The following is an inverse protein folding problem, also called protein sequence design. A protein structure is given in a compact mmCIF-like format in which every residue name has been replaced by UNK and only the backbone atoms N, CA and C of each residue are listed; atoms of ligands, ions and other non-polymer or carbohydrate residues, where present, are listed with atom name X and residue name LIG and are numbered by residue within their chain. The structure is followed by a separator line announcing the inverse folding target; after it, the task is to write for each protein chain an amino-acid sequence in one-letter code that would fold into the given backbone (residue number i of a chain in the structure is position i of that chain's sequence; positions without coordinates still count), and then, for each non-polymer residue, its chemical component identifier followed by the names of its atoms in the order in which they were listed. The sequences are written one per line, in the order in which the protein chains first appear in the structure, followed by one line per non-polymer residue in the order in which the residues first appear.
data_IF_832883559224
#
_entry.id   IF_832883559224
#
_cell.length_a   1.000
_cell.length_b   1.000
_cell.length_c   1.000
_cell.angle_alpha   90.00
_cell.angle_beta   90.00
_cell.angle_gamma   90.00
#
_symmetry.space_group_name_H-M   'P 1'
#
loop_
_entity.id
_entity.type
_entity.pdbx_description
1 polymer ?
#
# COMPACT_ATOMS: atom_id res chain seq x y z
N UNK A 1 -35.82 -10.44 -6.74
CA UNK A 1 -37.32 -10.10 -7.79
C UNK A 1 -38.27 -10.36 -6.71
N UNK A 2 -38.35 -10.73 -5.69
CA UNK A 2 -39.75 -11.00 -4.40
C UNK A 2 -39.72 -9.26 -3.58
N UNK A 3 -38.62 -9.29 -3.10
CA UNK A 3 -38.30 -8.25 -2.05
C UNK A 3 -38.74 -6.92 -2.88
N UNK A 4 -38.40 -6.70 -4.72
CA UNK A 4 -38.35 -5.20 -5.16
C UNK A 4 -39.75 -5.34 -5.57
N UNK A 5 -41.25 -6.24 -5.27
CA UNK A 5 -42.61 -5.82 -5.52
C UNK A 5 -43.14 -5.83 -3.80
N UNK A 6 -42.44 -5.48 -3.01
CA UNK A 6 -42.88 -4.99 -1.41
C UNK A 6 -42.42 -3.30 -1.16
N UNK A 7 -42.17 -3.02 -1.79
CA UNK A 7 -41.47 -1.57 -2.00
C UNK A 7 -42.44 -0.70 -1.11
N UNK A 8 -43.62 -0.49 -1.07
CA UNK A 8 -44.68 0.53 -0.31
C UNK A 8 -45.52 -0.79 0.99
N UNK A 9 -45.10 -2.01 0.96
CA UNK A 9 -46.04 -2.62 1.69
C UNK A 9 -45.55 -3.13 3.02
N UNK A 10 -45.51 -2.14 4.39
CA UNK A 10 -45.13 -1.83 5.43
C UNK A 10 -45.58 -3.30 6.42
N UNK A 11 -46.46 -3.80 5.90
CA UNK A 11 -46.95 -4.97 6.50
C UNK A 11 -46.10 -6.39 6.34
N UNK A 12 -45.73 -6.43 5.45
CA UNK A 12 -44.23 -7.40 5.15
C UNK A 12 -43.22 -7.00 5.17
N UNK A 13 -42.61 -6.16 4.82
CA UNK A 13 -41.41 -5.59 5.18
C UNK A 13 -41.56 -4.35 5.82
N UNK A 14 -41.74 -4.05 7.25
CA UNK A 14 -41.41 -3.07 8.08
C UNK A 14 -40.63 -2.43 8.13
N UNK A 15 -39.93 -1.06 8.35
CA UNK A 15 -38.85 -0.28 8.64
C UNK A 15 -37.54 -1.72 9.22
N UNK A 16 -37.86 -1.63 10.30
CA UNK A 16 -36.86 -2.52 11.00
C UNK A 16 -35.95 -4.04 10.04
N UNK A 17 -37.40 -4.28 9.81
CA UNK A 17 -36.86 -5.44 8.45
C UNK A 17 -35.80 -4.91 7.64
N UNK A 18 -35.82 -3.54 6.74
CA UNK A 18 -35.41 -3.31 5.99
C UNK A 18 -34.29 -2.76 6.24
N UNK A 19 -34.23 -2.03 7.70
CA UNK A 19 -32.74 -2.31 8.39
C UNK A 19 -31.83 -3.09 8.54
N UNK A 20 -32.76 -3.93 9.10
CA UNK A 20 -31.70 -5.41 8.86
C UNK A 20 -31.34 -6.21 7.54
N UNK A 21 -32.27 -5.82 6.80
CA UNK A 21 -31.65 -6.25 5.33
C UNK A 21 -30.27 -5.56 4.63
N UNK A 22 -30.51 -3.91 5.52
CA UNK A 22 -29.56 -3.38 5.08
C UNK A 22 -28.01 -3.40 5.79
N UNK A 23 -27.86 -4.33 6.74
CA UNK A 23 -26.87 -4.38 7.61
C UNK A 23 -26.45 -5.77 7.50
N UNK A 24 -27.51 -6.77 7.57
CA UNK A 24 -26.89 -8.31 7.59
C UNK A 24 -27.11 -9.36 6.57
N UNK A 25 -27.32 -9.03 5.50
CA UNK A 25 -27.47 -9.69 4.04
C UNK A 25 -27.09 -9.70 3.10
N UNK A 26 -26.15 -10.90 2.63
CA UNK A 26 -25.34 -10.71 1.42
C UNK A 26 -25.70 -9.54 0.51
N UNK A 27 -24.75 -9.27 -0.44
CA UNK A 27 -24.34 -7.90 -0.92
C UNK A 27 -25.51 -8.12 -2.26
N UNK A 28 -26.39 -8.91 -2.65
CA UNK A 28 -27.64 -8.90 -3.62
C UNK A 28 -28.63 -8.71 -2.74
N UNK A 29 -29.21 -8.88 -1.86
CA UNK A 29 -30.56 -8.39 -0.52
C UNK A 29 -30.19 -7.15 -0.12
N UNK A 30 -28.85 -6.77 -0.09
CA UNK A 30 -28.28 -5.58 0.31
C UNK A 30 -28.45 -4.44 -0.70
N UNK A 31 -28.64 -4.85 -2.02
CA UNK A 31 -28.65 -3.84 -3.03
C UNK A 31 -29.82 -3.73 -3.14
N UNK A 32 -30.89 -4.76 -3.06
CA UNK A 32 -32.42 -4.61 -3.54
C UNK A 32 -32.82 -4.06 -2.33
N UNK A 33 -31.94 -3.95 -0.80
CA UNK A 33 -32.94 -2.87 0.07
C UNK A 33 -32.52 -1.78 0.21
N UNK A 34 -31.00 -0.99 -0.75
CA UNK A 34 -31.02 0.37 -1.00
C UNK A 34 -31.58 0.61 -2.05
N UNK A 35 -32.05 -0.06 -2.85
CA UNK A 35 -33.08 0.65 -4.07
C UNK A 35 -34.34 0.50 -3.98
N UNK A 36 -35.11 -0.03 -2.48
CA UNK A 36 -35.97 -0.05 -1.58
C UNK A 36 -36.05 1.41 -0.56
N UNK A 37 -34.89 1.50 -0.23
CA UNK A 37 -34.72 2.80 0.38
C UNK A 37 -34.99 3.80 0.16
N UNK A 38 -34.26 3.40 -1.30
CA UNK A 38 -34.27 5.39 -1.95
C UNK A 38 -35.91 5.40 -2.19
N UNK A 39 -36.66 4.63 -2.30
CA UNK A 39 -38.17 4.72 -2.83
C UNK A 39 -38.69 5.50 -1.50
N UNK A 40 -38.29 5.04 -0.13
CA UNK A 40 -39.01 4.98 1.02
C UNK A 40 -38.18 6.60 1.25
N UNK A 41 -37.63 6.88 1.23
CA UNK A 41 -36.65 8.17 1.81
C UNK A 41 -37.10 8.50 3.42
N UNK A 42 -37.11 7.23 4.35
CA UNK A 42 -36.97 7.63 5.58
C UNK A 42 -35.84 7.41 5.92
N UNK A 43 -35.82 8.79 7.36
CA UNK A 43 -34.47 9.54 7.65
C UNK A 43 -33.89 8.13 9.12
N UNK A 44 -34.61 7.15 9.09
CA UNK A 44 -33.85 6.42 10.00
C UNK A 44 -33.22 5.04 9.68
N UNK A 45 -33.27 4.82 8.16
CA UNK A 45 -33.03 4.19 7.08
C UNK A 45 -31.40 4.68 7.00
N UNK A 46 -31.20 5.51 7.42
CA UNK A 46 -29.56 5.92 6.28
C UNK A 46 -28.49 5.27 7.02
N UNK A 47 -28.65 5.27 8.92
CA UNK A 47 -27.75 4.19 9.48
C UNK A 47 -27.44 2.93 8.66
N UNK A 48 -28.27 3.13 8.61
CA UNK A 48 -28.14 1.46 7.63
C UNK A 48 -27.74 0.72 6.05
N UNK A 49 -28.43 2.45 5.51
CA UNK A 49 -27.51 2.23 4.03
C UNK A 49 -26.19 2.79 4.34
N UNK A 50 -25.84 3.48 5.11
CA UNK A 50 -24.18 3.68 5.66
C UNK A 50 -23.58 2.90 5.40
N UNK A 51 -23.72 1.71 6.13
CA UNK A 51 -23.23 0.36 6.50
C UNK A 51 -22.63 0.00 4.96
N UNK A 52 -23.49 -0.05 4.19
CA UNK A 52 -23.31 -0.87 3.13
C UNK A 52 -22.20 0.08 2.34
N UNK A 53 -21.16 1.07 2.05
CA UNK A 53 -20.31 1.80 2.06
C UNK A 53 -19.08 0.81 2.25
N UNK A 54 -19.08 0.12 3.56
CA UNK A 54 -18.21 -0.72 3.52
C UNK A 54 -17.55 -2.12 2.56
N UNK A 55 -18.79 -2.57 2.10
CA UNK A 55 -18.88 -3.63 0.96
C UNK A 55 -18.96 -3.10 -0.61
N UNK A 56 -17.75 -3.73 -0.81
CA UNK A 56 -17.24 -3.28 -2.47
C UNK A 56 -18.41 -3.38 -3.34
N UNK A 57 -19.39 -4.50 -3.25
CA UNK A 57 -20.53 -4.70 -4.26
C UNK A 57 -21.80 -3.89 -3.86
N UNK A 58 -21.85 -3.31 -3.08
CA UNK A 58 -23.08 -2.31 -2.81
C UNK A 58 -22.70 -1.13 -2.36
N UNK A 59 -21.29 -0.32 -2.56
CA UNK A 59 -20.91 0.57 -2.32
C UNK A 59 -21.64 1.95 -2.95
N UNK A 60 -21.27 1.47 -4.26
CA UNK A 60 -21.76 2.34 -5.71
C UNK A 60 -23.20 2.76 -5.01
N UNK A 61 -23.86 1.09 -4.77
CA UNK A 61 -25.77 1.70 -4.88
C UNK A 61 -25.96 2.49 -3.29
N UNK A 62 -25.19 2.14 -2.47
CA UNK A 62 -24.98 2.76 -0.81
C UNK A 62 -24.93 4.45 -1.19
N UNK A 63 -24.08 5.30 -2.13
CA UNK A 63 -24.29 6.38 -2.56
C UNK A 63 -25.21 7.00 -3.27
N UNK A 64 -24.92 6.39 -4.20
CA UNK A 64 -26.96 6.76 -4.89
C UNK A 64 -27.78 6.93 -4.44
N UNK A 65 -27.96 5.82 -3.46
CA UNK A 65 -29.04 5.80 -2.68
C UNK A 65 -29.23 7.31 -1.63
N UNK A 66 -27.70 7.42 -0.65
CA UNK A 66 -27.90 8.56 0.04
C UNK A 66 -27.98 9.66 -0.52
N UNK A 67 -27.55 10.36 -1.92
CA UNK A 67 -27.96 11.41 -2.86
C UNK A 67 -29.70 11.31 -2.76
N UNK A 68 -30.44 10.84 -2.21
CA UNK A 68 -32.14 10.91 -2.27
C UNK A 68 -32.77 11.70 -0.91
N UNK A 69 -31.36 11.38 -0.03
CA UNK A 69 -31.90 11.88 1.32
C UNK A 69 -31.60 13.56 1.39
N UNK A 70 -31.82 13.91 2.65
CA UNK A 70 -31.46 15.24 3.04
C UNK A 70 -29.79 15.34 3.43
N UNK A 71 -28.89 16.41 2.68
CA UNK A 71 -27.48 16.45 2.61
C UNK A 71 -27.20 16.32 4.29
N UNK A 72 -27.77 17.51 5.06
CA UNK A 72 -27.72 17.76 6.28
C UNK A 72 -27.84 16.44 7.00
N UNK A 73 -28.74 15.57 6.91
CA UNK A 73 -29.24 14.99 7.71
C UNK A 73 -28.14 13.09 7.33
N UNK A 74 -27.33 13.55 6.30
CA UNK A 74 -26.56 12.33 5.90
C UNK A 74 -25.21 12.84 6.04
N UNK A 75 -24.79 13.97 6.68
CA UNK A 75 -23.43 14.69 7.08
C UNK A 75 -23.76 14.45 8.63
N UNK A 76 -24.46 14.45 8.82
CA UNK A 76 -24.58 14.31 10.33
C UNK A 76 -24.42 13.28 11.19
N UNK A 77 -25.00 12.34 10.30
CA UNK A 77 -24.97 10.79 10.47
C UNK A 77 -23.26 10.49 10.40
N UNK A 78 -22.71 11.23 9.03
CA UNK A 78 -20.78 10.61 8.93
C UNK A 78 -20.25 11.33 9.61
N UNK A 79 -20.65 12.35 10.59
CA UNK A 79 -19.55 13.34 11.52
C UNK A 79 -19.35 12.18 12.58
N UNK A 80 -20.87 11.88 12.74
CA UNK A 80 -20.87 11.30 14.28
C UNK A 80 -20.11 9.81 14.03
N UNK A 81 -19.99 9.09 13.00
CA UNK A 81 -19.65 7.91 12.82
C UNK A 81 -17.63 8.22 12.40
N UNK A 82 -17.86 9.30 11.67
CA UNK A 82 -16.32 9.55 11.32
C UNK A 82 -15.14 9.86 12.80
N UNK A 83 -16.19 10.79 14.12
CA UNK A 83 -15.21 10.65 15.42
C UNK A 83 -15.82 9.30 16.18
N UNK A 84 -16.07 8.34 15.71
CA UNK A 84 -16.26 7.27 16.62
C UNK A 84 -15.01 6.42 16.63
N UNK A 85 -14.66 5.79 17.65
CA UNK A 85 -13.24 5.14 17.54
C UNK A 85 -13.42 3.86 17.32
N UNK A 86 -14.42 3.32 17.11
CA UNK A 86 -14.94 1.96 16.83
C UNK A 86 -15.25 1.14 15.25
N UNK A 87 -15.21 2.50 14.15
CA UNK A 87 -15.41 2.67 12.91
C UNK A 87 -14.66 1.64 11.98
N UNK A 88 -14.86 0.70 11.38
CA UNK A 88 -14.11 0.06 10.56
C UNK A 88 -12.95 0.91 9.68
N UNK A 89 -12.11 0.10 8.91
CA UNK A 89 -11.12 1.29 8.24
C UNK A 89 -11.50 1.41 6.57
N UNK A 90 -12.27 -0.04 6.52
CA UNK A 90 -13.21 -0.06 5.03
C UNK A 90 -14.11 0.82 5.00
N UNK A 91 -15.26 0.89 6.39
CA UNK A 91 -16.28 2.29 6.23
C UNK A 91 -15.70 3.00 6.41
N UNK A 92 -14.76 3.95 6.79
CA UNK A 92 -14.30 5.16 6.72
C UNK A 92 -13.70 5.79 5.45
N UNK A 93 -13.52 4.66 5.21
CA UNK A 93 -12.73 4.89 3.48
C UNK A 93 -14.29 5.21 2.76
N UNK A 94 -15.21 3.84 2.68
CA UNK A 94 -16.46 4.29 2.16
C UNK A 94 -17.03 5.38 2.41
N UNK A 95 -16.78 5.87 3.54
CA UNK A 95 -17.47 7.16 4.33
C UNK A 95 -16.78 8.43 3.58
N UNK A 96 -15.00 8.63 3.33
CA UNK A 96 -14.63 9.70 2.81
C UNK A 96 -14.98 9.90 1.52
N UNK A 97 -15.33 8.90 0.48
CA UNK A 97 -15.65 8.47 -0.83
C UNK A 97 -17.01 8.90 -1.10
N UNK A 98 -17.84 9.04 -0.33
CA UNK A 98 -19.10 9.53 -0.69
C UNK A 98 -19.45 11.09 -0.12
N UNK A 99 -18.70 11.35 0.79
CA UNK A 99 -18.24 13.05 0.78
C UNK A 99 -17.91 13.82 -0.21
N UNK A 100 -17.75 13.49 -1.12
CA UNK A 100 -17.32 13.62 -2.42
C UNK A 100 -18.79 14.86 -3.07
N UNK A 101 -20.19 13.34 -3.06
CA UNK A 101 -21.37 13.89 -2.88
C UNK A 101 -22.04 14.96 -2.69
N UNK A 102 -21.12 15.45 -1.96
CA UNK A 102 -22.01 16.72 -0.90
C UNK A 102 -20.76 18.09 -0.70
N UNK A 103 -20.78 18.91 -1.87
CA UNK A 103 -19.12 19.67 -2.05
C UNK A 103 -19.81 20.88 -1.16
N UNK A 104 -19.62 20.95 0.41
CA UNK A 104 -20.07 22.02 0.74
C UNK A 104 -19.14 22.11 1.99
N UNK A 105 -18.98 23.51 2.94
CA UNK A 105 -17.76 23.50 3.81
C UNK A 105 -17.82 22.51 5.17
N UNK A 106 -19.08 21.95 5.83
CA UNK A 106 -18.77 20.49 6.45
C UNK A 106 -18.05 19.62 6.24
N UNK A 107 -18.50 18.56 4.98
CA UNK A 107 -17.47 17.86 4.14
C UNK A 107 -15.85 18.57 4.14
N UNK A 108 -15.89 19.29 3.91
CA UNK A 108 -14.60 19.93 3.77
C UNK A 108 -13.69 19.57 5.05
N UNK A 109 -14.02 20.31 5.78
CA UNK A 109 -13.72 20.20 7.08
C UNK A 109 -13.42 18.83 7.62
N UNK A 110 -14.34 18.01 7.47
CA UNK A 110 -14.86 16.63 8.08
C UNK A 110 -13.03 15.68 7.49
N UNK A 111 -13.18 16.36 6.01
CA UNK A 111 -11.99 15.86 5.20
C UNK A 111 -10.57 16.13 5.74
N UNK A 112 -10.64 17.31 6.20
CA UNK A 112 -9.48 18.00 6.40
C UNK A 112 -8.88 17.25 8.19
N UNK A 113 -10.10 17.07 8.83
CA UNK A 113 -9.91 15.93 9.96
C UNK A 113 -9.68 15.01 9.71
N UNK A 114 -9.73 14.36 8.66
CA UNK A 114 -9.46 12.97 8.56
C UNK A 114 -7.84 12.83 7.45
N UNK A 115 -7.37 13.75 7.61
CA UNK A 115 -5.59 13.71 7.14
C UNK A 115 -4.83 12.76 7.74
N UNK A 116 -5.18 11.69 8.23
CA UNK A 116 -4.58 10.96 9.56
C UNK A 116 -3.14 10.61 8.90
N UNK A 117 -2.25 10.63 9.47
CA UNK A 117 -0.87 9.78 9.02
C UNK A 117 -0.24 8.91 9.03
N UNK A 118 -1.31 7.99 9.96
CA UNK A 118 -1.33 6.70 10.85
C UNK A 118 -1.13 5.62 9.62
N UNK A 119 -2.55 6.16 8.61
CA UNK A 119 -3.26 4.71 7.75
C UNK A 119 -3.32 6.08 6.13
N UNK A 120 -1.98 5.55 5.33
CA UNK A 120 -1.88 6.00 4.02
C UNK A 120 -3.08 5.93 2.88
N UNK A 121 -3.73 5.09 2.90
CA UNK A 121 -4.80 4.90 2.11
C UNK A 121 -5.88 5.47 2.84
N UNK A 122 -6.10 5.78 3.60
CA UNK A 122 -7.21 6.72 4.76
C UNK A 122 -7.06 8.55 3.75
N UNK A 123 -5.69 8.44 3.88
CA UNK A 123 -4.76 9.79 3.81
C UNK A 123 -4.48 10.12 2.45
N UNK A 124 -4.73 9.06 1.51
CA UNK A 124 -4.69 9.39 -0.23
C UNK A 124 -5.87 9.81 -0.52
N UNK A 125 -7.33 8.81 -0.07
CA UNK A 125 -8.87 8.84 -0.26
C UNK A 125 -9.03 10.30 0.16
N UNK A 126 -8.49 10.68 0.97
CA UNK A 126 -8.68 11.89 1.80
C UNK A 126 -8.69 12.98 1.20
N UNK A 127 -7.32 13.11 0.24
CA UNK A 127 -6.97 14.14 -0.28
C UNK A 127 -7.72 14.34 -1.77
N UNK A 128 -8.21 12.91 -2.41
CA UNK A 128 -8.77 12.91 -3.57
C UNK A 128 -9.96 13.23 -3.31
N UNK A 129 -10.49 12.69 -2.58
CA UNK A 129 -12.00 13.63 -1.98
C UNK A 129 -11.96 15.00 -1.88
N UNK A 130 -10.85 15.60 -1.20
CA UNK A 130 -10.55 16.95 -1.21
C UNK A 130 -10.48 17.89 -2.40
N UNK A 131 -9.76 17.22 -3.29
CA UNK A 131 -9.46 17.26 -4.54
C UNK A 131 -10.84 17.41 -5.68
N UNK A 132 -12.06 16.56 -5.40
CA UNK A 132 -13.40 16.09 -5.72
C UNK A 132 -13.98 17.34 -5.53
N UNK A 133 -14.06 17.75 -4.68
CA UNK A 133 -14.65 18.70 -3.86
C UNK A 133 -14.43 20.27 -4.25
N UNK A 134 -12.91 20.43 -4.47
CA UNK A 134 -12.81 21.71 -4.64
C UNK A 134 -12.93 21.72 -6.43
N UNK A 135 -13.36 21.23 -7.43
CA UNK A 135 -14.15 21.00 -8.64
C UNK A 135 -15.27 21.67 -8.37
N UNK A 136 -16.01 21.43 -7.34
CA UNK A 136 -17.15 21.92 -7.31
C UNK A 136 -17.53 22.87 -6.23
N UNK A 137 -16.86 23.18 -5.41
CA UNK A 137 -17.17 23.91 -4.19
C UNK A 137 -15.47 24.36 -4.01
N UNK A 138 -15.02 25.93 -4.33
CA UNK A 138 -13.90 26.43 -4.03
C UNK A 138 -13.98 26.75 -2.77
N UNK A 139 -12.35 26.70 -2.34
CA UNK A 139 -12.03 26.67 -0.61
C UNK A 139 -11.82 27.72 -0.43
N UNK A 140 -12.54 28.08 0.75
CA UNK A 140 -12.16 29.63 1.18
C UNK A 140 -10.54 29.92 2.30
N UNK A 141 -10.06 30.96 2.30
CA UNK A 141 -9.09 31.06 2.89
C UNK A 141 -8.81 30.18 4.14
N UNK A 142 -9.64 30.07 4.96
CA UNK A 142 -9.27 29.39 5.79
C UNK A 142 -8.73 27.88 5.94
N UNK A 143 -9.81 27.34 4.64
CA UNK A 143 -8.99 25.63 4.72
C UNK A 143 -8.26 25.88 3.84
N UNK A 144 -8.09 26.78 2.55
CA UNK A 144 -6.63 26.99 1.96
C UNK A 144 -5.66 26.92 2.86
N UNK A 145 -5.46 27.97 3.74
CA UNK A 145 -4.45 27.97 5.23
C UNK A 145 -4.02 26.74 5.69
N UNK A 146 -5.10 25.81 5.92
CA UNK A 146 -4.99 24.53 6.69
C UNK A 146 -4.03 23.50 5.58
N UNK A 147 -4.36 23.43 3.91
CA UNK A 147 -3.77 22.74 3.00
C UNK A 147 -2.27 23.32 2.42
N UNK A 148 -2.00 24.54 2.71
CA UNK A 148 -0.58 24.73 2.59
C UNK A 148 0.45 24.28 3.64
N UNK A 149 0.06 24.44 4.98
CA UNK A 149 0.04 24.06 6.16
C UNK A 149 0.23 22.24 6.19
N UNK A 150 -0.60 21.76 5.13
CA UNK A 150 -0.49 20.60 5.32
C UNK A 150 0.35 20.05 3.84
N UNK A 151 0.73 20.82 2.91
CA UNK A 151 1.85 20.65 1.98
C UNK A 151 2.73 21.04 2.64
N UNK A 152 3.26 21.72 3.19
CA UNK A 152 4.70 22.28 4.10
C UNK A 152 4.90 20.82 4.80
N UNK A 153 4.63 20.09 5.25
CA UNK A 153 4.42 19.06 6.39
C UNK A 153 4.64 17.47 5.28
N UNK A 154 3.83 17.61 4.44
CA UNK A 154 4.10 16.48 3.34
C UNK A 154 5.94 16.89 2.63
N UNK A 155 6.08 17.80 2.07
CA UNK A 155 7.20 18.17 2.00
C UNK A 155 8.03 17.75 2.81
N UNK A 156 8.11 18.50 4.08
CA UNK A 156 9.05 17.49 5.02
C UNK A 156 9.25 16.34 5.03
N UNK A 157 8.23 15.69 4.64
CA UNK A 157 8.52 13.90 5.26
C UNK A 157 9.08 13.73 4.00
N UNK A 158 8.87 13.99 2.56
CA UNK A 158 9.61 13.89 1.90
C UNK A 158 11.16 14.52 1.28
N UNK A 159 11.60 15.32 2.12
CA UNK A 159 12.70 15.65 1.94
C UNK A 159 13.50 15.02 3.55
N UNK A 160 12.68 14.75 4.39
CA UNK A 160 13.71 13.45 5.73
C UNK A 160 13.65 12.47 4.65
N UNK A 161 12.83 11.77 4.06
CA UNK A 161 13.10 10.39 3.24
C UNK A 161 14.42 10.35 2.22
N UNK A 162 14.44 11.65 1.23
CA UNK A 162 15.69 11.98 0.46
C UNK A 162 17.35 12.04 1.70
N UNK A 163 16.85 12.77 2.96
CA UNK A 163 18.12 12.69 3.73
C UNK A 163 18.30 11.30 4.60
N UNK A 164 17.38 10.54 4.59
CA UNK A 164 17.47 9.01 5.00
C UNK A 164 18.42 8.75 4.13
N UNK A 165 18.05 8.85 2.95
CA UNK A 165 18.64 8.00 1.50
C UNK A 165 20.36 8.72 1.63
N UNK A 166 20.41 9.85 1.67
CA UNK A 166 21.45 10.53 1.64
C UNK A 166 22.79 10.01 2.71
N UNK A 167 21.93 9.73 3.73
CA UNK A 167 22.67 9.20 4.84
C UNK A 167 23.28 7.50 5.04
N UNK A 168 22.60 7.18 4.38
CA UNK A 168 22.35 5.51 4.09
C UNK A 168 24.23 5.11 3.26
N UNK A 169 25.36 4.66 3.74
CA UNK A 169 26.39 4.44 2.71
C UNK A 169 26.19 3.88 1.19
N UNK A 170 26.87 4.40 0.74
CA UNK A 170 26.94 3.42 -0.99
C UNK A 170 27.61 2.23 -0.69
N UNK A 171 27.12 1.06 -0.68
CA UNK A 171 27.42 -0.38 0.25
C UNK A 171 26.04 -1.31 -0.56
N UNK A 172 26.47 -2.79 -0.84
CA UNK A 172 25.72 -3.95 -0.72
C UNK A 172 24.43 -4.52 -0.05
N UNK A 173 24.29 -3.76 1.31
CA UNK A 173 23.47 -3.90 2.66
C UNK A 173 22.12 -2.55 2.53
N UNK A 174 22.55 -1.83 1.42
CA UNK A 174 21.67 -0.33 1.05
C UNK A 174 20.59 -0.61 0.58
N UNK A 175 20.42 -1.86 -0.39
CA UNK A 175 19.45 -2.05 -1.19
C UNK A 175 17.99 -2.03 -0.86
N UNK A 176 17.89 -3.03 0.55
CA UNK A 176 16.10 -3.09 0.82
C UNK A 176 15.71 -1.55 1.77
N UNK A 177 16.69 -0.86 2.68
CA UNK A 177 16.49 0.76 2.87
C UNK A 177 16.38 1.52 1.90
N UNK A 178 17.12 1.57 0.91
CA UNK A 178 17.17 2.28 -0.50
C UNK A 178 15.49 2.22 -1.53
N UNK A 179 15.42 0.58 -1.77
CA UNK A 179 14.38 0.37 -2.37
C UNK A 179 12.94 0.97 -1.77
N UNK A 180 12.63 0.67 -0.29
CA UNK A 180 11.98 1.13 0.55
C UNK A 180 11.69 2.93 0.61
N UNK A 181 13.01 3.59 0.84
CA UNK A 181 12.56 5.19 0.98
C UNK A 181 11.96 5.42 -0.26
N UNK A 182 12.57 4.78 -1.31
CA UNK A 182 12.31 5.30 -2.50
C UNK A 182 10.86 5.32 -3.22
N UNK A 183 10.16 3.94 -2.66
CA UNK A 183 8.88 3.54 -2.28
C UNK A 183 7.98 4.49 -1.64
N UNK A 184 8.48 5.07 -0.44
CA UNK A 184 7.69 6.01 -0.04
C UNK A 184 7.44 7.19 -0.01
N UNK A 185 8.80 7.48 -1.14
CA UNK A 185 8.76 8.56 -1.71
C UNK A 185 7.66 8.82 -3.15
N UNK A 186 7.55 7.92 -3.88
CA UNK A 186 6.73 7.88 -4.71
C UNK A 186 5.12 7.77 -4.23
N UNK A 187 5.20 7.09 -3.64
CA UNK A 187 3.52 6.89 -2.87
C UNK A 187 3.58 8.24 -2.28
N UNK A 188 4.41 9.04 -1.61
CA UNK A 188 3.66 10.35 -1.41
C UNK A 188 3.53 11.60 -2.21
N UNK A 189 4.52 11.65 -2.88
CA UNK A 189 4.62 12.58 -4.14
C UNK A 189 3.56 12.76 -4.46
N UNK A 190 2.24 12.03 -5.41
CA UNK A 190 1.32 12.14 -5.98
C UNK A 190 0.18 13.06 -4.87
N UNK A 191 0.50 12.44 -3.82
CA UNK A 191 -0.57 13.28 -2.66
C UNK A 191 -0.22 14.78 -2.50
N UNK A 192 1.25 15.25 -2.16
CA UNK A 192 1.92 16.58 -2.37
C UNK A 192 1.33 17.39 -3.79
N UNK A 193 1.75 16.77 -4.89
CA UNK A 193 0.96 17.78 -5.99
C UNK A 193 -0.18 17.64 -6.16
N UNK A 194 -1.51 16.37 -5.57
CA UNK A 194 -2.75 16.74 -5.67
C UNK A 194 -3.37 17.91 -5.02
N UNK A 195 -2.43 18.02 -3.45
CA UNK A 195 -2.68 18.81 -2.81
C UNK A 195 -2.71 20.20 -2.85
N UNK A 196 -1.15 20.16 -3.87
CA UNK A 196 -1.19 21.85 -4.46
C UNK A 196 -1.75 22.30 -5.32
N UNK A 197 -2.60 21.54 -6.27
CA UNK A 197 -3.69 21.64 -6.82
C UNK A 197 -5.01 22.49 -6.75
N UNK A 198 -5.62 22.14 -5.59
CA UNK A 198 -7.02 21.83 -4.65
C UNK A 198 -7.19 23.76 -5.47
N UNK A 199 -6.41 24.70 -5.39
CA UNK A 199 -6.93 26.35 -6.09
C UNK A 199 -7.40 25.79 -7.20
N UNK A 200 -6.40 24.93 -8.30
CA UNK A 200 -7.09 24.80 -10.10
C UNK A 200 -7.43 23.64 -9.83
N UNK A 201 -8.37 23.00 -9.21
CA UNK A 201 -8.81 21.55 -9.37
C UNK A 201 -9.21 21.23 -10.75
N UNK A 202 -9.22 21.74 -11.67
CA UNK A 202 -9.69 21.07 -13.17
C UNK A 202 -7.97 20.82 -14.09
N UNK A 203 -6.71 20.90 -13.12
CA UNK A 203 -5.70 20.46 -13.56
C UNK A 203 -5.57 19.50 -13.48
N UNK A 204 -5.23 18.80 -15.06
CA UNK A 204 -4.87 17.41 -15.22
C UNK A 204 -4.03 16.45 -14.52
N UNK A 205 -4.23 16.79 -13.10
CA UNK A 205 -2.56 15.69 -12.56
C UNK A 205 -2.49 14.86 -12.48
N UNK A 206 -3.08 13.42 -12.36
CA UNK A 206 -2.85 12.26 -12.61
C UNK A 206 -1.90 11.93 -14.28
N UNK A 207 -1.76 12.80 -15.01
CA UNK A 207 -0.78 13.39 -16.23
C UNK A 207 0.08 13.53 -15.57
N UNK A 208 0.14 14.48 -14.93
CA UNK A 208 1.65 15.43 -14.06
C UNK A 208 2.22 14.28 -13.12
N UNK A 209 1.58 13.45 -12.64
CA UNK A 209 2.03 12.55 -11.12
C UNK A 209 2.92 11.61 -12.61
N UNK A 210 1.95 10.92 -13.16
CA UNK A 210 2.93 9.93 -14.59
C UNK A 210 4.11 10.31 -14.74
N UNK A 211 3.94 11.36 -15.53
CA UNK A 211 5.03 12.51 -15.95
C UNK A 211 5.82 12.37 -14.80
N UNK A 212 5.94 12.75 -13.59
CA UNK A 212 7.03 12.83 -12.51
C UNK A 212 7.79 11.02 -11.93
N UNK A 213 6.60 10.46 -11.73
CA UNK A 213 6.99 8.76 -11.78
C UNK A 213 7.54 7.98 -13.36
N UNK A 214 7.74 8.47 -14.22
CA UNK A 214 8.51 8.46 -15.27
C UNK A 214 9.38 8.88 -15.28
N UNK A 215 9.78 9.62 -14.77
CA UNK A 215 11.26 10.43 -14.80
C UNK A 215 11.60 11.20 -16.57
N UNK A 216 10.82 11.28 -17.08
CA UNK A 216 10.68 11.23 -18.44
C UNK A 216 11.36 12.64 -19.09
N UNK A 217 12.46 12.97 -18.54
CA UNK A 217 13.29 14.16 -18.62
C UNK A 217 12.79 15.64 -19.72
N UNK A 218 12.59 14.65 -21.11
CA UNK A 218 11.73 15.57 -21.92
C UNK A 218 10.91 16.53 -21.37
N UNK A 219 9.69 15.78 -20.87
CA UNK A 219 8.11 16.28 -20.09
C UNK A 219 8.84 17.07 -18.90
N UNK A 220 9.38 16.75 -18.24
CA UNK A 220 9.36 17.64 -16.93
C UNK A 220 9.89 19.20 -17.33
N UNK A 221 10.45 19.84 -18.50
CA UNK A 221 10.86 21.50 -18.47
C UNK A 221 9.31 21.67 -18.43
N UNK A 222 8.01 21.00 -19.38
CA UNK A 222 6.85 21.76 -20.10
C UNK A 222 6.29 21.99 -18.49
N UNK A 223 6.43 20.43 -17.46
CA UNK A 223 6.03 20.54 -16.06
C UNK A 223 5.87 21.67 -15.25
N UNK A 224 7.01 21.54 -15.09
CA UNK A 224 7.74 22.88 -13.97
C UNK A 224 7.19 24.14 -14.59
N UNK A 225 6.90 24.66 -16.20
CA UNK A 225 6.37 25.83 -16.64
C UNK A 225 5.19 25.85 -16.46
N UNK A 226 3.93 24.85 -16.30
CA UNK A 226 2.53 24.81 -15.64
C UNK A 226 2.58 24.85 -14.79
N UNK A 227 3.68 24.65 -13.60
CA UNK A 227 3.55 24.85 -12.10
C UNK A 227 3.64 26.36 -11.34
N UNK A 228 4.60 26.75 -12.34
CA UNK A 228 4.71 28.22 -12.32
C UNK A 228 3.70 28.85 -12.29
N UNK A 229 2.42 28.70 -13.01
CA UNK A 229 1.15 29.16 -12.78
C UNK A 229 -0.13 28.64 -12.09
N UNK A 230 0.48 27.49 -11.54
CA UNK A 230 -0.41 26.58 -10.55
C UNK A 230 -0.09 26.67 -8.50
N UNK A 231 0.64 26.97 -8.50
CA UNK A 231 1.74 26.63 -7.06
C UNK A 231 2.03 28.38 -7.29
N UNK A 232 2.09 28.72 -5.81
CA UNK A 232 2.71 29.96 -5.02
C UNK A 232 4.24 29.58 -5.45
N UNK A 233 4.66 30.83 -5.36
CA UNK A 233 6.34 30.95 -5.09
C UNK A 233 6.68 29.86 -4.08
N UNK A 234 6.32 30.50 -2.81
CA UNK A 234 6.75 29.43 -1.57
C UNK A 234 6.23 28.00 -1.80
N UNK A 235 5.40 27.86 -1.84
CA UNK A 235 5.46 26.12 -2.65
C UNK A 235 6.53 25.65 -4.17
N UNK A 236 6.46 26.24 -4.74
CA UNK A 236 7.09 26.09 -5.70
C UNK A 236 8.95 25.99 -5.31
N UNK A 237 9.40 26.55 -4.53
CA UNK A 237 10.65 26.95 -4.23
C UNK A 237 11.05 25.99 -3.38
N UNK A 238 9.75 24.85 -2.86
CA UNK A 238 9.63 23.38 -2.03
C UNK A 238 9.39 22.20 -3.05
N UNK A 239 7.94 22.19 -3.79
CA UNK A 239 7.97 21.51 -4.74
C UNK A 239 9.04 20.84 -5.71
N UNK A 240 9.28 21.95 -6.67
CA UNK A 240 10.10 21.43 -7.28
C UNK A 240 11.23 20.48 -7.38
N UNK A 241 12.14 21.30 -6.49
CA UNK A 241 13.30 20.38 -6.03
C UNK A 241 13.20 18.56 -5.65
N UNK A 242 11.72 18.47 -5.33
CA UNK A 242 11.29 17.28 -5.06
C UNK A 242 11.08 16.25 -6.32
N UNK A 243 10.90 16.73 -7.48
CA UNK A 243 10.19 16.23 -8.58
C UNK A 243 11.34 16.28 -9.84
N UNK A 244 12.33 17.57 -9.31
CA UNK A 244 13.78 17.88 -10.40
C UNK A 244 14.84 16.75 -10.32
N UNK A 245 15.44 16.57 -11.78
CA UNK A 245 16.21 15.64 -11.43
C UNK A 245 18.34 16.68 -11.14
N UNK A 246 18.04 16.91 -9.59
CA UNK A 246 18.75 17.34 -8.64
C UNK A 246 19.35 16.57 -7.84
N UNK A 247 21.00 16.76 -7.59
CA UNK A 247 21.34 15.87 -7.04
C UNK A 247 20.91 16.14 -5.34
N UNK A 248 21.17 14.66 -4.67
CA UNK A 248 20.91 14.27 -3.19
C UNK A 248 21.50 15.77 -2.05
N UNK A 249 22.67 15.99 -2.70
CA UNK A 249 23.26 17.02 -1.92
C UNK A 249 22.78 18.15 -2.25
N UNK A 250 22.02 18.70 -2.99
CA UNK A 250 21.44 20.08 -3.73
C UNK A 250 20.30 20.32 -2.92
N UNK A 251 19.40 18.85 -3.42
CA UNK A 251 17.88 18.53 -2.80
C UNK A 251 18.24 18.79 -1.05
N UNK A 252 19.31 17.82 -0.21
CA UNK A 252 19.64 18.64 0.99
C UNK A 252 19.76 19.87 1.39
N UNK A 253 20.36 21.03 0.34
CA UNK A 253 20.63 22.01 0.62
C UNK A 253 19.83 22.72 1.07
N UNK A 254 18.46 22.49 -0.07
CA UNK A 254 17.46 23.33 0.09
C UNK A 254 16.20 22.24 0.93
N UNK A 255 16.00 21.77 1.21
CA UNK A 255 15.73 21.08 2.35
C UNK A 255 15.85 22.06 3.66
N UNK A 256 17.02 21.69 3.90
CA UNK A 256 17.35 22.22 5.29
C UNK A 256 17.53 23.79 5.36
N UNK A 257 17.17 24.51 4.19
CA UNK A 257 17.11 26.50 3.92
C UNK A 257 15.29 26.53 4.32
N UNK A 258 14.53 25.64 4.19
CA UNK A 258 12.70 25.20 4.29
C UNK A 258 12.48 24.49 5.49
N UNK A 259 12.84 23.81 6.14
CA UNK A 259 13.11 22.64 6.82
C UNK A 259 14.12 22.42 8.32
N UNK A 260 13.63 22.72 9.61
CA UNK A 260 14.91 22.76 10.64
C UNK A 260 15.23 21.54 11.11
N UNK A 261 14.10 20.58 10.94
CA UNK A 261 13.83 19.05 12.15
C UNK A 261 14.36 17.77 11.31
N UNK A 262 14.94 18.24 10.04
CA UNK A 262 15.12 17.19 8.94
C UNK A 262 16.65 16.50 9.78
N UNK A 263 16.55 14.92 9.16
CA UNK A 263 17.21 13.71 9.99
C UNK A 263 19.03 14.13 9.21
N UNK A 264 19.90 14.37 10.47
CA UNK A 264 20.84 14.12 9.80
C UNK A 264 22.10 13.30 10.49
N UNK A 265 21.58 12.13 11.63
CA UNK A 265 22.07 11.15 11.84
C UNK A 265 21.10 10.08 11.32
N UNK A 266 22.55 9.01 10.79
CA UNK A 266 21.82 7.56 10.13
C UNK A 266 21.33 6.78 11.19
N UNK A 267 22.27 7.00 12.35
CA UNK A 267 21.70 6.27 13.55
C UNK A 267 20.64 6.15 14.45
N UNK A 268 19.93 7.55 14.48
CA UNK A 268 18.61 7.99 14.60
C UNK A 268 17.88 7.66 13.52
N UNK A 269 18.02 7.93 12.09
CA UNK A 269 17.45 6.94 11.48
C UNK A 269 16.22 5.62 10.83
N UNK A 270 17.60 5.15 11.69
CA UNK A 270 17.61 3.56 11.86
C UNK A 270 17.04 2.86 13.02
N UNK A 271 17.45 3.52 13.82
CA UNK A 271 16.23 3.34 15.36
C UNK A 271 15.01 3.81 15.56
N UNK A 272 14.58 4.64 14.16
CA UNK A 272 13.44 5.24 14.09
C UNK A 272 12.54 4.02 13.58
N UNK A 273 13.18 3.32 12.61
CA UNK A 273 12.75 2.88 11.72
C UNK A 273 12.87 1.52 11.97
N UNK A 274 13.56 0.94 12.86
CA UNK A 274 13.36 0.14 13.51
C UNK A 274 12.27 -0.39 14.68
N UNK A 275 11.64 0.47 15.34
CA UNK A 275 10.85 0.96 16.31
C UNK A 275 9.15 1.39 14.85
N UNK A 276 9.58 1.23 13.92
CA UNK A 276 8.04 2.05 12.65
C UNK A 276 6.96 0.62 13.08
N UNK A 277 6.19 1.12 13.25
CA UNK A 277 4.86 0.42 13.10
C UNK A 277 4.70 -0.49 11.91
N UNK A 278 5.55 -0.05 10.67
CA UNK A 278 5.47 -0.47 9.38
C UNK A 278 5.79 -1.64 9.64
N UNK A 279 5.71 -3.12 9.72
CA UNK A 279 6.05 -4.40 9.27
C UNK A 279 7.17 -4.59 9.03
N UNK A 280 7.15 -4.29 7.83
CA UNK A 280 8.43 -4.25 6.73
C UNK A 280 9.35 -3.40 6.60
N UNK A 281 9.07 -2.10 7.41
CA UNK A 281 10.38 -1.02 7.44
C UNK A 281 11.22 -1.51 8.56
N UNK A 282 10.84 -1.91 9.75
CA UNK A 282 11.12 -2.67 11.00
C UNK A 282 12.18 -3.59 11.08
N UNK A 283 11.74 -4.55 9.92
CA UNK A 283 12.47 -5.63 9.35
C UNK A 283 13.52 -5.39 8.67
N UNK A 284 13.64 -4.46 7.65
CA UNK A 284 14.47 -4.07 6.96
C UNK A 284 15.74 -3.21 7.85
N UNK A 285 15.21 -2.89 8.48
CA UNK A 285 16.16 -1.65 9.51
C UNK A 285 16.85 -2.44 10.47
N UNK A 286 16.17 -3.65 10.76
CA UNK A 286 17.30 -4.76 11.99
C UNK A 286 17.81 -5.75 11.15
N UNK A 287 17.42 -5.75 9.60
CA UNK A 287 18.27 -6.73 8.69
C UNK A 287 19.59 -5.65 8.66
N UNK A 288 19.65 -4.59 8.02
CA UNK A 288 20.33 -3.42 8.32
C UNK A 288 21.31 -3.33 9.17
N UNK A 289 21.18 -2.95 10.62
CA UNK A 289 21.96 -2.79 11.30
C UNK A 289 22.14 -4.32 12.02
N UNK A 290 22.27 -5.52 11.98
CA UNK A 290 22.61 -6.41 11.75
C UNK A 290 23.56 -6.83 10.18
N UNK A 291 23.38 -6.46 9.43
CA UNK A 291 24.57 -6.49 8.15
C UNK A 291 25.63 -5.82 8.63
N UNK A 292 25.55 -4.31 8.81
CA UNK A 292 26.33 -3.23 9.21
C UNK A 292 26.76 -3.19 10.21
N UNK A 293 26.94 -4.88 10.93
CA UNK A 293 27.74 -4.58 12.62
C UNK A 293 27.90 -3.35 13.46
N UNK A 294 26.45 -2.73 13.34
CA UNK A 294 26.36 -1.11 14.20
C UNK A 294 26.17 -1.59 15.41
N UNK A 295 26.87 -2.33 16.47
CA UNK A 295 26.57 -3.06 17.43
C UNK A 295 26.39 -2.03 18.85
N UNK A 296 26.44 -0.51 18.10
CA UNK A 296 26.35 0.37 19.65
C UNK A 296 24.79 0.38 19.24
N UNK A 297 24.52 1.10 18.35
CA UNK A 297 23.42 1.24 17.84
C UNK A 297 22.01 -0.03 18.54
N UNK A 298 22.61 -0.81 18.30
CA UNK A 298 21.64 -2.47 18.08
C UNK A 298 21.84 -2.85 19.68
N UNK A 299 22.97 -2.37 20.63
CA UNK A 299 22.96 -2.65 22.25
C UNK A 299 21.84 -1.67 23.22
N UNK A 300 21.69 -0.11 22.62
CA UNK A 300 20.76 1.01 23.17
C UNK A 300 19.75 0.94 22.35
N UNK A 301 19.29 -0.42 21.52
CA UNK A 301 18.03 -0.63 21.31
C UNK A 301 17.07 -0.37 22.53
N UNK A 302 16.04 0.00 22.67
CA UNK A 302 14.49 -0.49 23.42
C UNK A 302 13.97 -1.64 22.96
N UNK A 303 14.11 -2.71 23.22
CA UNK A 303 13.69 -3.67 22.40
C UNK A 303 12.22 -3.47 23.09
N UNK A 304 11.18 -3.43 23.85
CA UNK A 304 9.66 -3.31 23.89
C UNK A 304 9.02 -2.21 23.01
N UNK A 305 10.20 -1.38 22.42
CA UNK A 305 9.39 -0.45 21.21
C UNK A 305 9.54 -1.48 19.75
N UNK A 306 10.64 -2.32 19.48
CA UNK A 306 10.32 -3.31 18.68
C UNK A 306 9.45 -4.10 18.27
N UNK A 307 8.25 -3.92 17.01
CA UNK A 307 7.50 -4.39 16.81
C UNK A 307 7.70 -6.20 16.51
N UNK A 308 6.64 -7.24 17.67
CA UNK A 308 6.68 -8.71 17.28
C UNK A 308 6.04 -9.27 16.04
N UNK A 309 6.65 -8.97 14.82
CA UNK A 309 6.13 -9.60 13.77
C UNK A 309 6.84 -10.89 13.24
N UNK A 310 6.24 -11.86 12.46
CA UNK A 310 6.71 -13.12 12.20
C UNK A 310 8.19 -12.49 11.43
N UNK A 311 8.29 -11.57 10.66
CA UNK A 311 9.78 -10.94 9.80
C UNK A 311 10.67 -10.87 10.82
N UNK A 312 10.59 -10.05 12.02
CA UNK A 312 11.33 -9.55 12.97
C UNK A 312 11.62 -10.44 13.86
N UNK A 313 10.69 -11.95 14.37
CA UNK A 313 11.19 -13.27 14.69
C UNK A 313 11.80 -13.90 14.44
N UNK A 314 11.61 -14.02 12.55
CA UNK A 314 12.14 -15.22 11.94
C UNK A 314 14.39 -14.61 11.53
N UNK A 315 13.95 -12.95 11.33
CA UNK A 315 15.57 -12.49 11.54
C UNK A 315 16.62 -12.73 12.75
N UNK A 316 15.40 -12.61 13.61
CA UNK A 316 16.80 -12.35 15.11
C UNK A 316 16.98 -13.83 15.16
N UNK A 317 15.69 -14.55 15.31
CA UNK A 317 16.00 -16.11 15.69
C UNK A 317 16.95 -16.72 14.68
N UNK A 318 17.50 -16.78 13.15
CA UNK A 318 18.18 -17.21 12.43
C UNK A 318 19.70 -16.36 12.71
N UNK A 319 19.33 -15.15 13.18
CA UNK A 319 20.84 -14.48 13.58
C UNK A 319 21.25 -14.83 14.77
N UNK A 320 20.72 -15.51 15.62
CA UNK A 320 20.88 -15.97 16.69
C UNK A 320 21.81 -18.00 17.06
N UNK A 321 20.47 -18.30 15.97
CA UNK A 321 21.17 -19.76 15.52
C UNK A 321 22.88 -19.74 14.68
N UNK A 322 23.00 -18.33 14.01
CA UNK A 322 23.76 -18.29 12.98
C UNK A 322 25.23 -18.03 14.04
N UNK A 323 25.30 -16.81 14.97
CA UNK A 323 26.16 -16.20 15.61
C UNK A 323 25.94 -16.63 17.30
N UNK A 324 25.84 -17.78 17.45
CA UNK A 324 25.93 -18.39 18.54
C UNK A 324 25.30 -17.02 19.74
N UNK A 325 26.35 -17.23 20.99
CA UNK A 325 26.28 -16.69 22.30
C UNK A 325 26.39 -15.14 22.36
N UNK A 326 26.94 -14.60 20.86
CA UNK A 326 27.32 -13.23 21.09
C UNK A 326 26.39 -12.65 20.86
N UNK A 327 25.07 -12.62 21.40
CA UNK A 327 24.14 -11.53 20.90
C UNK A 327 23.50 -11.42 22.06
N UNK A 328 23.44 -11.92 23.58
CA UNK A 328 23.24 -11.72 25.07
C UNK A 328 22.21 -10.31 24.86
N UNK A 329 22.50 -9.92 24.34
CA UNK A 329 21.90 -8.10 24.56
C UNK A 329 19.77 -8.53 24.08
N UNK A 330 19.26 -9.56 22.68
CA UNK A 330 18.60 -9.64 22.49
C UNK A 330 17.73 -10.55 23.56
N UNK A 331 16.45 -10.16 23.60
CA UNK A 331 15.31 -10.96 24.19
C UNK A 331 14.66 -11.83 23.49
N UNK A 332 16.09 -13.11 22.92
CA UNK A 332 14.96 -13.72 22.19
C UNK A 332 13.88 -14.49 22.42
N UNK A 333 13.80 -14.81 24.11
CA UNK A 333 12.47 -15.26 24.11
C UNK A 333 10.67 -14.49 24.05
N UNK A 334 11.23 -13.45 23.58
CA UNK A 334 10.09 -12.69 23.05
C UNK A 334 10.12 -12.88 21.68
N UNK A 335 11.29 -12.95 20.89
CA UNK A 335 11.23 -13.49 19.72
C UNK A 335 11.65 -14.26 18.68
N UNK A 336 11.44 -15.28 20.09
CA UNK A 336 11.34 -16.60 19.64
C UNK A 336 10.43 -17.72 18.62
N UNK A 337 10.86 -18.11 17.60
CA UNK A 337 9.60 -18.79 16.44
C UNK A 337 9.67 -20.68 17.05
N UNK A 338 8.32 -20.87 16.96
CA UNK A 338 8.86 -22.70 17.46
C UNK A 338 9.19 -22.85 16.02
N UNK A 339 10.15 -24.25 16.55
CA UNK A 339 11.16 -24.58 15.19
C UNK A 339 10.50 -25.22 14.21
N UNK A 340 8.76 -25.83 14.01
CA UNK A 340 8.08 -26.34 13.18
C UNK A 340 7.43 -24.89 11.96
N UNK A 341 7.79 -23.68 12.66
CA UNK A 341 7.56 -22.61 12.02
C UNK A 341 8.77 -21.57 10.81
N UNK A 342 9.86 -22.48 10.81
CA UNK A 342 10.66 -21.87 10.52
C UNK A 342 11.14 -22.82 9.10
N UNK A 343 10.62 -21.94 7.92
CA UNK A 343 10.74 -22.66 6.45
C UNK A 343 12.61 -21.85 6.08
N UNK A 344 12.76 -23.24 4.87
CA UNK A 344 14.07 -22.60 4.46
C UNK A 344 14.99 -21.43 4.31
N UNK A 345 13.89 -20.86 3.71
CA UNK A 345 14.26 -19.20 3.16
C UNK A 345 13.59 -18.20 4.01
N UNK A 346 14.14 -16.67 5.02
CA UNK A 346 13.08 -16.43 5.28
C UNK A 346 12.27 -15.02 4.60
N UNK A 347 10.75 -14.65 5.17
CA UNK A 347 10.59 -13.46 4.47
C UNK A 347 11.59 -12.68 3.59
N UNK A 348 12.49 -12.22 4.12
CA UNK A 348 13.50 -11.14 3.56
C UNK A 348 14.18 -11.86 2.33
N UNK A 349 14.69 -13.00 2.80
CA UNK A 349 15.09 -13.93 1.63
C UNK A 349 14.64 -14.26 0.18
N UNK A 350 13.26 -14.69 0.56
CA UNK A 350 12.37 -15.15 -0.41
C UNK A 350 12.15 -13.59 -1.57
N UNK A 351 11.84 -12.44 -0.40
CA UNK A 351 11.73 -10.87 -0.68
C UNK A 351 12.63 -10.93 -2.10
N UNK A 352 14.09 -10.55 -1.49
CA UNK A 352 15.30 -10.74 -2.54
C UNK A 352 15.41 -11.28 -3.08
N UNK A 353 14.93 -12.63 -2.98
CA UNK A 353 15.23 -13.66 -4.26
C UNK A 353 14.19 -13.16 -5.43
N UNK A 354 12.93 -13.08 -4.75
CA UNK A 354 11.70 -12.52 -5.92
C UNK A 354 12.09 -11.23 -6.98
N UNK A 355 12.78 -10.38 -5.78
CA UNK A 355 12.91 -8.99 -6.28
C UNK A 355 14.24 -9.28 -7.83
N UNK A 356 14.71 -10.07 -7.22
CA UNK A 356 15.81 -10.33 -8.62
C UNK A 356 15.20 -11.26 -9.68
N UNK A 357 14.21 -11.71 -9.68
CA UNK A 357 13.36 -11.95 -11.17
C UNK A 357 12.75 -11.00 -11.98
N UNK A 358 13.55 -10.89 -13.08
CA UNK A 358 12.80 -9.72 -14.42
C UNK A 358 11.27 -9.88 -14.22
N UNK A 359 10.45 -10.51 -13.57
CA UNK A 359 8.95 -10.60 -13.90
C UNK A 359 8.55 -10.01 -12.52
N UNK A 360 9.40 -9.64 -11.36
CA UNK A 360 9.16 -8.91 -10.05
C UNK A 360 10.01 -8.12 -9.78
N UNK A 361 11.20 -7.47 -10.95
CA UNK A 361 12.29 -6.35 -9.88
C UNK A 361 11.91 -5.28 -9.80
N UNK A 362 11.04 -4.79 -10.68
CA UNK A 362 9.86 -3.26 -10.68
C UNK A 362 9.26 -3.32 -9.57
N UNK A 363 8.89 -4.09 -8.89
CA UNK A 363 7.96 -4.18 -7.59
C UNK A 363 8.27 -3.73 -6.63
N UNK A 364 8.16 -2.86 -5.25
CA UNK A 364 8.38 -2.61 -4.27
C UNK A 364 8.69 -4.03 -3.92
N UNK A 365 9.72 -3.72 -2.75
CA UNK A 365 9.89 -5.09 -1.82
C UNK A 365 9.14 -5.44 -0.84
N UNK A 366 8.14 -4.36 -0.24
CA UNK A 366 7.51 -4.12 0.83
C UNK A 366 5.95 -5.06 0.30
N UNK A 367 5.92 -4.82 -1.37
CA UNK A 367 4.91 -5.55 -1.77
C UNK A 367 5.06 -6.96 -2.29
N UNK A 368 6.30 -7.02 -2.53
CA UNK A 368 7.22 -8.67 -2.54
C UNK A 368 7.16 -9.17 -1.22
N UNK A 369 6.99 -8.55 0.08
CA UNK A 369 7.21 -8.89 1.58
C UNK A 369 5.97 -9.96 1.95
N UNK A 370 4.70 -9.24 0.82
CA UNK A 370 3.04 -9.90 1.40
C UNK A 370 2.90 -11.20 0.32
N UNK A 371 4.01 -11.22 -0.42
CA UNK A 371 3.75 -12.62 -1.61
C UNK A 371 5.02 -13.46 -0.85
N UNK A 372 6.28 -12.71 -0.48
CA UNK A 372 6.91 -14.05 0.08
C UNK A 372 6.33 -14.79 1.03
N UNK A 373 5.28 -14.17 1.93
CA UNK A 373 4.99 -14.76 3.11
C UNK A 373 3.70 -15.70 2.80
N UNK A 374 3.05 -16.22 1.41
CA UNK A 374 2.53 -16.92 0.81
C UNK A 374 2.84 -18.07 -0.05
N UNK A 375 4.40 -17.40 -0.57
CA UNK A 375 5.07 -18.34 -1.25
C UNK A 375 5.38 -19.79 -0.60
N UNK A 376 5.34 -20.57 -1.01
CA UNK A 376 5.64 -22.15 -0.15
C UNK A 376 7.09 -22.36 -1.22
N UNK A 377 7.79 -23.17 -0.43
CA UNK A 377 9.25 -23.96 -0.86
C UNK A 377 8.74 -24.98 -1.29
N UNK A 378 8.72 -25.98 -2.21
CA UNK A 378 8.78 -26.89 -3.00
C UNK A 378 9.77 -27.51 -3.98
N UNK A 379 10.33 -29.23 -2.77
CA UNK A 379 11.33 -29.62 -3.21
C UNK A 379 11.33 -30.63 -4.32
N UNK A 380 12.20 -31.17 -5.39
CA UNK A 380 12.11 -32.24 -6.41
C UNK A 380 12.89 -32.38 -6.52
N UNK A 381 12.90 -33.91 -6.42
CA UNK A 381 13.91 -35.05 -6.53
C UNK A 381 14.20 -34.83 -8.30
N UNK A 382 15.70 -35.18 -8.60
CA UNK A 382 15.91 -35.09 -10.09
C UNK A 382 15.18 -36.19 -10.86
N UNK A 383 14.73 -35.76 -12.06
CA UNK A 383 14.09 -36.16 -13.25
C UNK A 383 12.70 -36.10 -13.01
N UNK A 384 12.07 -35.62 -11.73
CA UNK A 384 10.44 -35.26 -11.34
C UNK A 384 9.80 -34.40 -12.75
N UNK A 385 8.71 -34.71 -13.06
CA UNK A 385 7.82 -33.72 -13.36
C UNK A 385 7.01 -33.09 -12.57
N UNK A 386 7.32 -31.90 -12.95
CA UNK A 386 6.40 -30.45 -12.45
C UNK A 386 5.18 -30.25 -12.40
N UNK A 387 4.97 -29.81 -13.62
CA UNK A 387 3.70 -30.55 -14.88
C UNK A 387 3.97 -30.42 -16.24
N UNK A 388 2.65 -30.71 -16.97
CA UNK A 388 2.77 -31.65 -17.96
C UNK A 388 2.31 -30.19 -19.44
N UNK A 389 2.35 -30.40 -20.59
CA UNK A 389 1.73 -29.28 -21.80
C UNK A 389 -0.09 -30.10 -21.24
N UNK A 390 -1.05 -29.20 -21.86
CA UNK A 390 -2.06 -29.03 -21.52
C UNK A 390 -2.71 -29.10 -20.06
N UNK A 391 -1.54 -29.02 -18.60
CA UNK A 391 -2.11 -28.85 -17.54
C UNK A 391 -2.75 -27.52 -17.22
N UNK A 392 -3.78 -27.47 -16.12
CA UNK A 392 -4.34 -26.17 -15.90
C UNK A 392 -3.44 -25.65 -15.04
N UNK A 393 -3.26 -24.66 -14.93
CA UNK A 393 -1.93 -23.63 -14.21
C UNK A 393 -2.23 -22.61 -13.32
N UNK A 394 -2.64 -22.89 -12.04
CA UNK A 394 -3.41 -22.58 -10.56
C UNK A 394 -1.83 -21.79 -10.41
N UNK A 395 -1.01 -21.81 -10.63
CA UNK A 395 0.30 -21.18 -9.78
C UNK A 395 1.49 -21.15 -10.74
N UNK A 396 2.49 -20.20 -10.41
CA UNK A 396 3.75 -20.09 -11.08
C UNK A 396 4.75 -20.61 -10.16
N UNK A 397 6.23 -21.14 -10.78
CA UNK A 397 7.09 -21.25 -10.46
C UNK A 397 8.56 -20.50 -10.26
N UNK A 398 9.39 -20.48 -9.20
CA UNK A 398 10.95 -19.54 -9.42
C UNK A 398 11.77 -20.55 -8.88
N UNK A 399 12.98 -20.96 -9.82
CA UNK A 399 13.84 -21.24 -9.66
C UNK A 399 14.72 -20.97 -8.42
N UNK A 400 14.63 -21.46 -7.08
CA UNK A 400 15.74 -20.94 -6.17
C UNK A 400 17.01 -21.83 -6.45
N UNK A 401 17.11 -22.95 -6.85
CA UNK A 401 18.40 -24.36 -6.38
C UNK A 401 17.74 -25.12 -7.79
N UNK A 402 18.46 -25.34 -8.32
CA UNK A 402 18.82 -26.62 -9.32
C UNK A 402 18.66 -25.61 -11.02
N UNK A 403 18.17 -26.66 -11.63
CA UNK A 403 17.78 -26.60 -13.37
C UNK A 403 16.58 -27.24 -12.98
N UNK A 404 15.83 -26.15 -13.99
CA UNK A 404 14.54 -26.94 -15.06
C UNK A 404 14.13 -26.68 -16.13
N UNK A 405 14.00 -28.05 -16.94
CA UNK A 405 14.09 -28.27 -18.86
C UNK A 405 12.72 -28.31 -18.88
N UNK A 406 12.70 -27.22 -19.93
CA UNK A 406 11.02 -26.93 -20.37
C UNK A 406 10.86 -27.48 -22.38
N UNK A 407 10.63 -28.13 -22.62
CA UNK A 407 10.02 -29.41 -23.16
C UNK A 407 8.85 -29.57 -23.90
N UNK A 408 8.77 -29.97 -25.08
CA UNK A 408 7.15 -30.93 -25.68
C UNK A 408 8.00 -32.53 -26.21
N UNK A 409 7.10 -33.65 -25.76
CA UNK A 409 7.75 -34.46 -25.77
C UNK A 409 9.13 -34.47 -25.66
N UNK A 410 10.25 -35.00 -27.03
CA UNK A 410 11.36 -35.29 -26.21
C UNK A 410 12.23 -33.94 -26.81
N UNK A 411 11.90 -32.86 -27.48
CA UNK A 411 12.27 -31.74 -28.13
C UNK A 411 12.57 -30.31 -26.61
N UNK A 412 13.51 -30.49 -26.06
CA UNK A 412 13.90 -29.47 -25.32
C UNK A 412 14.02 -28.08 -25.76
N UNK A 413 13.22 -27.17 -25.22
CA UNK A 413 13.03 -25.74 -25.51
C UNK A 413 13.92 -24.64 -24.78
N UNK A 414 14.25 -24.61 -23.71
CA UNK A 414 15.16 -23.95 -23.19
C UNK A 414 15.22 -25.00 -21.46
N UNK A 415 16.37 -24.77 -20.92
CA UNK A 415 16.90 -25.04 -19.44
C UNK A 415 16.90 -23.76 -18.51
N UNK A 416 16.18 -23.84 -17.82
CA UNK A 416 15.75 -22.21 -16.73
C UNK A 416 16.79 -22.72 -15.60
N UNK A 417 17.41 -21.83 -15.02
CA UNK A 417 18.14 -22.36 -13.56
C UNK A 417 17.69 -20.56 -12.91
N UNK A 418 18.24 -20.93 -11.31
CA UNK A 418 18.31 -20.00 -10.31
C UNK A 418 17.76 -18.69 -10.93
N UNK A 419 16.98 -17.91 -10.44
CA UNK A 419 15.80 -16.24 -10.67
C UNK A 419 15.42 -16.68 -11.93
N UNK A 420 14.97 -17.95 -12.74
CA UNK A 420 14.39 -18.15 -13.48
C UNK A 420 12.77 -18.19 -13.19
N UNK A 421 11.35 -17.57 -13.96
CA UNK A 421 10.69 -18.22 -13.96
C UNK A 421 9.85 -18.61 -14.63
N UNK A 422 8.91 -19.83 -14.64
CA UNK A 422 7.87 -20.65 -15.17
C UNK A 422 6.29 -20.79 -14.97
N UNK A 423 6.14 -20.84 -15.90
CA UNK A 423 4.45 -21.22 -15.75
C UNK A 423 3.27 -20.31 -15.28
N UNK A 424 4.20 -18.95 -15.51
CA UNK A 424 3.41 -16.80 -15.36
C UNK A 424 2.56 -17.25 -16.62
N UNK A 425 3.15 -17.85 -17.89
CA UNK A 425 1.88 -17.24 -19.28
C UNK A 425 0.07 -18.17 -17.93
N UNK A 426 0.30 -19.72 -17.73
CA UNK A 426 -0.93 -20.20 -17.64
C UNK A 426 -1.69 -19.23 -16.37
N UNK A 427 -1.06 -18.53 -15.44
CA UNK A 427 -1.66 -17.84 -14.53
C UNK A 427 -1.70 -16.35 -15.09
N UNK A 428 -1.44 -16.01 -16.05
CA UNK A 428 -1.76 -14.63 -16.38
C UNK A 428 -2.98 -14.40 -17.19
N UNK A 429 -2.85 -15.39 -17.97
CA UNK A 429 -3.66 -15.35 -19.34
C UNK A 429 -4.66 -16.84 -19.30
N UNK A 430 -5.50 -17.32 -18.11
CA UNK A 430 -6.03 -18.10 -17.88
C UNK A 430 -6.05 -19.31 -19.03
N UNK A 431 -4.78 -19.63 -19.62
CA UNK A 431 -4.44 -20.58 -20.47
C UNK A 431 -4.02 -22.21 -20.12
N UNK A 432 -3.96 -22.90 -20.40
CA UNK A 432 -3.64 -24.24 -19.78
C UNK A 432 -1.53 -24.35 -19.64
N UNK A 433 -1.06 -24.87 -19.65
CA UNK A 433 0.35 -25.07 -19.37
C UNK A 433 1.31 -25.21 -21.00
N UNK A 434 1.89 -24.36 -21.73
CA UNK A 434 2.18 -24.46 -22.71
C UNK A 434 2.96 -25.72 -23.29
N UNK A 435 3.80 -25.79 -22.32
CA UNK A 435 5.05 -27.32 -22.53
C UNK A 435 5.05 -28.05 -21.27
N UNK A 436 5.84 -28.99 -21.21
CA UNK A 436 6.15 -30.04 -20.13
C UNK A 436 7.02 -28.76 -19.26
N UNK A 437 7.45 -29.04 -17.69
CA UNK A 437 8.73 -28.89 -17.27
C UNK A 437 8.92 -29.99 -16.50
N UNK A 438 10.29 -30.27 -16.22
CA UNK A 438 11.03 -31.70 -15.50
C UNK A 438 12.07 -30.88 -14.96
N UNK A 439 12.33 -30.97 -13.85
CA UNK A 439 13.64 -30.78 -13.17
C UNK A 439 14.93 -31.43 -13.60
N UNK A 440 16.15 -31.34 -14.11
CA UNK A 440 17.30 -31.97 -14.07
C UNK A 440 17.98 -32.62 -13.29
N UNK A 441 17.96 -32.11 -11.72
CA UNK A 441 19.05 -32.31 -10.61
C UNK A 441 17.71 -31.65 -9.29
N UNK A 442 18.41 -31.99 -8.31
CA UNK A 442 17.54 -31.91 -6.81
C UNK A 442 17.68 -30.81 -7.11
N UNK A 443 16.25 -30.07 -6.73
CA UNK A 443 15.86 -28.73 -7.06
C UNK A 443 14.57 -28.43 -6.16
N UNK A 444 14.94 -27.07 -5.75
CA UNK A 444 13.98 -26.18 -4.46
C UNK A 444 13.16 -25.03 -5.48
N UNK A 445 12.47 -24.89 -5.74
CA UNK A 445 11.28 -23.79 -6.42
C UNK A 445 10.58 -23.41 -5.12
N UNK A 446 10.25 -22.05 -5.90
CA UNK A 446 9.17 -21.59 -4.72
C UNK A 446 7.98 -21.55 -5.24
N UNK A 447 6.87 -21.59 -5.08
CA UNK A 447 5.57 -21.63 -5.63
C UNK A 447 4.42 -21.03 -5.41
N UNK A 448 4.10 -20.54 -6.07
CA UNK A 448 3.04 -18.77 -5.57
C UNK A 448 1.93 -19.29 -6.75
N UNK A 449 0.81 -19.43 -5.84
CA UNK A 449 -0.91 -19.81 -6.60
C UNK A 449 -1.75 -18.47 -6.62
N UNK A 450 -2.60 -18.72 -7.55
CA UNK A 450 -2.94 -17.50 -7.98
C UNK A 450 -3.78 -16.57 -7.10
N UNK A 451 -4.35 -17.36 -5.99
CA UNK A 451 -5.46 -16.48 -4.98
C UNK A 451 -4.55 -15.84 -4.52
N UNK A 452 -2.89 -16.22 -4.44
CA UNK A 452 -1.81 -15.20 -3.72
C UNK A 452 -1.55 -14.02 -4.35
N UNK A 453 -1.89 -13.94 -5.76
CA UNK A 453 -1.79 -12.61 -6.14
C UNK A 453 -3.04 -11.49 -6.63
N UNK A 454 -4.23 -12.30 -6.03
CA UNK A 454 -5.46 -10.81 -5.98
C UNK A 454 -6.13 -10.52 -4.86
#
# INVERSE_FOLDING_TARGET
TALNRLVYNNSILPQEKLIEFLKNEGSVISNVALTIAEKREEPELIPGIITNLDIPKTRSQARLTLNKFSDDLVIEEFEKLLSSSDLSRKLRLGIIRALREYPNDKPIDMLLGQLDKGDQDVYNETVDSLLAIARLHPFGEEKKAKITKEIRMIASRVYALNEAIKLIPDDDNKFLMYDYLNNEIQNTLPTLLKLGVIDIPDTPIETYIHTVKSGDPAKLPFLLEFFENIFSKEERDIINPLIEPISLRERSTIGHSHFKDLPNNLDTVITESVYSPNKWESVIALDYLIKTEKMNVFKELDWSNVPVTNANKELLTRTAEKNGTNLEFIPIDSFKLEDTELSMYSTLEKTIILKSVDLFKTIPAENLSRISQITEEVQFEANTPIFAEGDYGDSLFIVVNGNVKIHKGDTELVTLGKGSCLGEMALLDDEPRSADATVTEDSILFQIEQEGFY
#
